data_IF_361278212578
#
_entry.id   IF_361278212578
#
_cell.length_a   1.000
_cell.length_b   1.000
_cell.length_c   1.000
_cell.angle_alpha   90.00
_cell.angle_beta   90.00
_cell.angle_gamma   90.00
#
_symmetry.space_group_name_H-M   'P 1'
#
loop_
_entity.id
_entity.type
_entity.pdbx_description
1 polymer ?
#
# COMPACT_ATOMS: atom_id res chain seq x y z
N UNK A 1 -17.49 13.80 -8.95
CA UNK A 1 -17.44 12.12 -9.81
C UNK A 1 -16.26 12.32 -8.98
N UNK A 2 -15.66 10.37 -8.31
CA UNK A 2 -14.59 10.30 -7.61
C UNK A 2 -13.61 10.23 -8.59
N UNK A 3 -12.73 10.51 -8.60
CA UNK A 3 -11.33 10.39 -9.55
C UNK A 3 -10.88 8.77 -9.11
N UNK A 4 -11.02 7.92 -10.11
CA UNK A 4 -10.29 6.54 -10.18
C UNK A 4 -8.93 6.52 -9.51
N UNK A 5 -8.13 7.59 -9.62
CA UNK A 5 -6.83 7.56 -9.77
C UNK A 5 -6.43 7.86 -8.31
N UNK A 6 -7.43 8.54 -7.17
CA UNK A 6 -7.17 8.24 -6.16
C UNK A 6 -7.91 7.55 -5.11
N UNK A 7 -7.88 5.64 -5.78
CA UNK A 7 -8.06 4.91 -5.08
C UNK A 7 -6.94 4.59 -3.89
N UNK A 8 -7.69 4.62 -3.00
CA UNK A 8 -6.30 4.44 -1.97
C UNK A 8 -6.84 3.26 -0.45
N UNK A 9 -8.04 3.05 -1.00
CA UNK A 9 -8.61 1.35 -0.19
C UNK A 9 -8.73 0.36 -1.10
N UNK A 10 -8.78 -0.98 -0.62
CA UNK A 10 -9.44 -2.10 -1.21
C UNK A 10 -9.95 -2.59 0.13
N UNK A 11 -11.56 -3.02 -0.54
CA UNK A 11 -12.31 -3.68 0.48
C UNK A 11 -12.76 -4.54 0.04
N UNK A 12 -13.34 -5.57 0.97
CA UNK A 12 -13.71 -7.17 0.15
C UNK A 12 -14.03 -7.49 1.71
N UNK A 13 -15.08 -8.61 1.48
CA UNK A 13 -15.42 -9.47 2.63
C UNK A 13 -15.12 -10.88 2.08
N UNK A 14 -15.04 -11.90 2.82
CA UNK A 14 -14.63 -13.15 2.90
C UNK A 14 -14.56 -13.97 4.20
N UNK A 15 -15.56 -15.05 4.26
CA UNK A 15 -15.77 -15.81 4.97
C UNK A 15 -16.64 -14.86 6.02
N UNK A 16 -17.57 -14.29 6.04
CA UNK A 16 -18.36 -13.12 7.02
C UNK A 16 -17.53 -12.00 7.71
N UNK A 17 -16.16 -11.98 7.23
CA UNK A 17 -15.01 -11.04 7.76
C UNK A 17 -14.98 -9.96 6.72
N UNK A 18 -15.35 -8.33 7.28
CA UNK A 18 -14.75 -7.45 6.34
C UNK A 18 -13.35 -7.16 6.22
N UNK A 19 -12.41 -6.93 5.26
CA UNK A 19 -11.10 -6.71 5.15
C UNK A 19 -11.24 -5.28 4.21
N UNK A 20 -10.62 -4.54 4.89
CA UNK A 20 -9.99 -2.82 4.37
C UNK A 20 -8.06 -2.90 4.27
N UNK A 21 -8.05 -3.28 3.14
CA UNK A 21 -6.42 -2.82 2.52
C UNK A 21 -5.94 -1.71 2.65
N UNK A 22 -5.22 -0.89 2.99
CA UNK A 22 -4.65 0.41 2.95
C UNK A 22 -3.21 0.82 3.50
N UNK A 23 -2.57 1.70 2.38
CA UNK A 23 -1.14 1.93 3.34
C UNK A 23 -1.11 2.89 4.18
N UNK A 24 -0.06 3.07 5.15
CA UNK A 24 0.37 4.32 6.09
C UNK A 24 2.01 4.46 6.17
N UNK A 25 2.59 5.14 6.36
CA UNK A 25 3.68 5.34 6.77
C UNK A 25 4.17 4.27 7.45
N UNK A 26 3.29 3.39 8.37
CA UNK A 26 4.15 2.51 9.24
C UNK A 26 4.41 1.28 8.30
N UNK A 27 3.23 0.74 7.87
CA UNK A 27 3.28 -0.16 6.35
C UNK A 27 4.44 -0.24 5.67
N UNK A 28 3.97 0.95 4.94
CA UNK A 28 5.39 1.38 4.12
C UNK A 28 6.63 1.03 4.76
N UNK A 29 7.07 1.89 5.78
CA UNK A 29 8.21 1.39 6.59
C UNK A 29 8.61 -0.04 6.49
N UNK A 30 7.85 -0.72 6.70
CA UNK A 30 7.48 -2.16 7.31
C UNK A 30 8.24 -3.22 6.21
N UNK A 31 7.46 -2.75 4.93
CA UNK A 31 7.78 -3.10 3.75
C UNK A 31 8.93 -2.77 3.03
N UNK A 32 9.42 -1.54 3.36
CA UNK A 32 10.96 -1.60 2.79
C UNK A 32 11.92 -2.08 3.62
N UNK A 33 11.89 -2.41 5.44
CA UNK A 33 12.71 -3.42 5.90
C UNK A 33 12.38 -4.63 5.30
N UNK A 34 11.05 -4.81 4.60
CA UNK A 34 11.54 -6.24 4.20
C UNK A 34 11.98 -6.69 2.77
N UNK A 35 12.51 -5.32 2.17
CA UNK A 35 13.47 -5.27 1.02
C UNK A 35 12.25 -4.82 0.00
N UNK A 36 11.48 -4.01 0.35
CA UNK A 36 10.57 -3.61 -0.77
C UNK A 36 11.16 -2.33 -1.57
N UNK A 37 11.56 -2.15 -2.76
CA UNK A 37 12.54 -1.03 -3.12
C UNK A 37 10.71 -0.44 -4.16
N UNK A 38 10.49 0.71 -3.99
CA UNK A 38 9.63 1.30 -5.58
C UNK A 38 10.30 1.91 -6.71
N UNK A 39 10.04 1.29 -7.56
CA UNK A 39 10.16 1.79 -8.82
C UNK A 39 11.30 0.35 -9.20
N UNK A 40 11.59 -0.49 -8.71
CA UNK A 40 12.05 -1.25 -9.22
C UNK A 40 12.14 -2.21 -9.17
N UNK A 41 10.44 -2.91 -8.79
CA UNK A 41 9.54 -4.05 -8.69
C UNK A 41 9.25 -5.19 -9.89
N UNK A 42 9.95 -3.98 -11.19
CA UNK A 42 9.13 -4.47 -12.43
C UNK A 42 9.51 -5.70 -13.22
N UNK A 43 10.90 -5.96 -12.72
CA UNK A 43 11.29 -7.25 -13.30
C UNK A 43 10.83 -8.62 -12.62
N UNK A 44 10.31 -8.32 -11.29
CA UNK A 44 10.15 -9.14 -10.59
C UNK A 44 8.11 -9.16 -9.87
N UNK A 45 7.33 -8.91 -11.11
CA UNK A 45 6.35 -8.99 -10.79
C UNK A 45 5.57 -9.61 -9.44
N UNK A 46 5.79 -10.86 -9.27
CA UNK A 46 5.06 -11.96 -8.58
C UNK A 46 5.68 -11.34 -7.00
N UNK A 47 6.82 -11.10 -6.76
CA UNK A 47 7.13 -10.82 -5.25
C UNK A 47 6.93 -9.99 -5.04
N UNK A 48 6.82 -8.65 -6.17
CA UNK A 48 6.26 -7.41 -5.96
C UNK A 48 5.13 -7.54 -5.15
N UNK A 49 4.05 -8.18 -5.50
CA UNK A 49 2.53 -8.48 -5.57
C UNK A 49 2.22 -9.12 -4.55
N UNK A 50 2.98 -10.21 -3.88
CA UNK A 50 3.16 -10.69 -2.42
C UNK A 50 3.30 -9.71 -1.66
N UNK A 51 4.67 -8.50 -1.89
CA UNK A 51 4.84 -7.79 -0.69
C UNK A 51 3.86 -6.35 -0.72
N UNK A 52 3.12 -6.08 -1.73
CA UNK A 52 2.49 -5.56 -1.73
C UNK A 52 0.46 -5.56 -0.93
N UNK A 53 0.85 -7.09 -0.95
CA UNK A 53 -0.25 -7.66 -0.60
C UNK A 53 -0.28 -7.53 1.05
N UNK A 54 0.96 -8.26 1.37
CA UNK A 54 1.14 -8.34 2.62
C UNK A 54 1.21 -7.16 3.76
N UNK A 55 1.62 -5.97 3.27
CA UNK A 55 2.10 -4.75 3.25
C UNK A 55 0.81 -3.95 3.63
N UNK A 56 -0.08 -4.40 2.51
CA UNK A 56 -1.42 -3.81 3.05
C UNK A 56 -2.26 -4.32 3.91
N UNK A 57 -2.69 -4.86 4.50
CA UNK A 57 -2.66 -5.38 5.80
C UNK A 57 -2.52 -5.09 6.98
N UNK A 58 -0.88 -4.75 7.03
CA UNK A 58 -0.66 -4.11 8.08
C UNK A 58 -1.68 -3.15 8.92
N UNK A 59 -2.12 -2.26 8.37
CA UNK A 59 -2.71 -0.99 8.85
C UNK A 59 -3.75 -1.69 9.76
N UNK A 60 -4.92 -2.36 9.27
CA UNK A 60 -6.44 -2.70 9.72
C UNK A 60 -6.15 -3.82 10.18
N UNK A 61 -5.20 -4.68 10.30
CA UNK A 61 -5.16 -6.39 9.90
C UNK A 61 -3.99 -7.01 10.36
N UNK A 62 -3.22 -6.38 11.63
CA UNK A 62 -2.00 -6.21 11.64
C UNK A 62 -2.13 -7.87 12.56
N UNK A 63 -2.89 -8.41 13.33
CA UNK A 63 -2.80 -9.70 14.02
C UNK A 63 -3.13 -10.97 12.66
N UNK A 64 -3.36 -10.65 11.50
CA UNK A 64 -3.31 -11.72 10.19
C UNK A 64 -2.62 -12.23 9.72
N UNK A 65 -2.79 -13.50 10.08
CA UNK A 65 -1.49 -14.95 10.09
C UNK A 65 -1.72 -14.47 8.30
N UNK A 66 0.38 -15.05 8.25
CA UNK A 66 0.41 -15.01 6.85
C UNK A 66 0.15 -15.52 5.78
N UNK A 67 -0.33 -16.61 6.58
CA UNK A 67 -0.85 -18.81 6.05
C UNK A 67 -2.28 -17.98 5.61
N UNK A 68 -3.05 -16.90 5.97
CA UNK A 68 -4.51 -16.26 5.18
C UNK A 68 -4.22 -15.32 4.66
N UNK A 69 -3.20 -14.64 4.81
CA UNK A 69 -2.98 -13.46 4.04
C UNK A 69 -2.74 -13.92 2.61
N UNK A 70 -1.68 -14.86 2.68
CA UNK A 70 -1.47 -15.55 1.25
C UNK A 70 -2.54 -16.62 0.26
N UNK A 71 -3.40 -17.06 1.07
CA UNK A 71 -4.51 -17.92 0.85
C UNK A 71 -5.70 -17.03 0.23
N UNK A 72 -5.78 -15.78 0.52
CA UNK A 72 -6.28 -14.74 0.49
C UNK A 72 -6.78 -14.22 -0.89
N UNK A 73 -5.10 -14.09 -1.05
CA UNK A 73 -3.82 -13.98 -2.62
C UNK A 73 -4.85 -14.44 -3.56
N UNK A 74 -4.89 -15.69 -3.01
CA UNK A 74 -4.89 -17.40 -4.43
C UNK A 74 -6.06 -16.89 -4.45
N UNK A 75 -7.22 -16.24 -3.91
CA UNK A 75 -8.86 -16.51 -4.22
C UNK A 75 -9.07 -15.00 -4.86
N UNK A 76 -8.37 -14.27 -5.24
CA UNK A 76 -8.34 -12.97 -5.29
C UNK A 76 -8.64 -12.64 -7.52
N UNK A 77 -9.33 -12.39 -8.16
CA UNK A 77 -10.40 -12.05 -9.38
C UNK A 77 -9.04 -11.28 -9.78
N UNK A 78 -8.64 -11.13 -11.32
CA UNK A 78 -7.94 -10.17 -11.82
C UNK A 78 -7.06 -9.81 -11.15
N UNK A 79 -5.34 -10.59 -11.18
CA UNK A 79 -4.61 -10.31 -10.41
C UNK A 79 -3.25 -9.03 -10.66
N UNK A 80 -3.69 -9.14 -12.21
CA UNK A 80 -2.78 -7.97 -12.81
C UNK A 80 -3.32 -6.94 -12.63
N UNK A 81 -5.05 -6.61 -12.33
CA UNK A 81 -5.33 -5.40 -12.20
C UNK A 81 -5.50 -5.07 -10.08
N UNK A 82 -5.37 -6.21 -10.10
CA UNK A 82 -4.84 -6.15 -8.18
C UNK A 82 -3.75 -5.45 -8.12
N UNK A 83 -2.67 -5.92 -8.98
CA UNK A 83 -1.44 -5.29 -8.70
C UNK A 83 -1.45 -4.34 -9.25
N UNK A 84 -2.18 -3.82 -10.41
CA UNK A 84 -2.23 -2.18 -10.19
C UNK A 84 -2.33 -1.48 -9.53
N UNK A 85 -3.78 -1.59 -8.88
CA UNK A 85 -4.21 -0.99 -8.21
C UNK A 85 -3.55 -0.51 -6.86
N UNK A 86 -2.90 -2.06 -6.32
CA UNK A 86 -1.92 -1.86 -5.11
C UNK A 86 -0.45 -0.78 -5.71
N UNK A 87 -0.17 -0.87 -6.49
CA UNK A 87 0.99 0.01 -6.90
C UNK A 87 0.57 1.47 -6.95
N UNK A 88 -0.95 1.85 -7.58
CA UNK A 88 -0.86 2.99 -7.09
C UNK A 88 -1.39 3.62 -6.08
N UNK A 89 -2.11 3.03 -4.71
CA UNK A 89 -2.31 2.66 -3.68
C UNK A 89 -0.74 3.51 -3.04
N UNK A 90 0.28 2.10 -2.97
CA UNK A 90 1.41 2.87 -2.25
C UNK A 90 1.90 3.81 -2.62
N UNK A 91 2.31 4.17 -4.41
CA UNK A 91 2.69 5.75 -5.18
C UNK A 91 1.55 6.71 -4.65
N UNK A 92 0.68 6.45 -4.31
CA UNK A 92 0.23 7.55 -3.66
C UNK A 92 0.21 8.09 -2.03
N UNK A 93 0.30 7.02 -1.43
CA UNK A 93 0.88 7.03 0.44
C UNK A 93 2.68 7.44 0.03
N UNK A 94 3.52 7.28 -0.86
CA UNK A 94 4.62 8.03 -0.80
C UNK A 94 4.82 9.16 -0.93
N UNK A 95 3.38 9.75 -2.02
CA UNK A 95 3.32 10.82 -2.60
C UNK A 95 3.07 11.85 -1.42
N UNK A 96 2.00 11.43 -0.71
CA UNK A 96 1.06 11.88 0.48
C UNK A 96 2.69 12.07 1.41
N UNK A 97 3.25 11.37 2.24
CA UNK A 97 4.59 11.19 2.91
C UNK A 97 5.56 12.54 2.37
N UNK A 98 6.19 12.06 1.20
CA UNK A 98 7.01 13.28 0.74
C UNK A 98 6.80 14.19 0.36
N UNK A 99 5.51 14.71 -0.44
CA UNK A 99 5.55 15.92 -0.79
C UNK A 99 4.63 16.92 0.37
N UNK A 100 4.86 18.19 0.68
CA UNK A 100 4.40 19.01 1.50
C UNK A 100 3.23 19.66 0.61
N UNK A 101 1.58 19.40 1.36
CA UNK A 101 0.87 20.56 0.77
C UNK A 101 1.15 21.64 1.18
N UNK A 102 1.11 22.84 -0.17
CA UNK A 102 0.92 24.35 0.95
C UNK A 102 0.37 24.87 1.58
N UNK A 103 -1.22 23.56 1.72
CA UNK A 103 -2.09 24.56 2.13
C UNK A 103 -2.37 23.48 3.54
N UNK A 104 -1.01 22.43 3.61
CA UNK A 104 -0.96 22.07 5.19
C UNK A 104 -0.74 22.92 6.09
N UNK A 105 -1.75 23.21 7.16
CA UNK A 105 -1.60 23.70 8.49
C UNK A 105 -0.77 23.33 9.54
N UNK A 106 0.36 24.05 9.77
CA UNK A 106 1.12 23.22 10.93
C UNK A 106 2.73 22.12 10.03
N UNK A 107 2.67 22.53 8.99
CA UNK A 107 4.35 22.45 8.63
C UNK A 107 5.26 23.55 8.70
N UNK A 108 6.22 22.90 9.06
CA UNK A 108 7.57 23.32 9.48
C UNK A 108 8.83 23.39 8.15
N UNK A 109 8.66 25.00 8.16
CA UNK A 109 9.54 25.52 7.19
C UNK A 109 10.98 25.20 7.26
N UNK A 110 11.83 24.65 6.92
CA UNK A 110 13.17 24.37 7.14
C UNK A 110 14.18 24.68 6.03
N UNK A 111 15.57 25.40 5.99
CA UNK A 111 16.60 25.83 5.22
C UNK A 111 17.81 24.52 5.90
N UNK A 112 18.48 24.23 4.78
CA UNK A 112 19.89 23.69 4.59
C UNK A 112 21.02 24.65 4.49
N UNK A 113 22.00 24.73 5.02
CA UNK A 113 23.31 24.98 5.08
C UNK A 113 23.52 24.27 4.84
N UNK A 114 25.27 24.85 4.34
CA UNK A 114 26.43 24.04 3.97
C UNK A 114 27.34 24.59 4.35
#
# INVERSE_FOLDING_TARGET
MADIKEVNQINFDYNGKHYCLEYNRESVKRMEAAGFRPGESGATPLIELDMLWAGAFYMHHRKESSNVIEKLLDKMKDKDKLLEALRNMVAETYNSLLDTNEDDEGNVEWTATL
#
